data_IF_602026929572
#
_entry.id   IF_602026929572
#
_cell.length_a   1.000
_cell.length_b   1.000
_cell.length_c   1.000
_cell.angle_alpha   90.00
_cell.angle_beta   90.00
_cell.angle_gamma   90.00
#
_symmetry.space_group_name_H-M   'P 1'
#
loop_
_entity.id
_entity.type
_entity.pdbx_description
1 polymer ?
#
# COMPACT_ATOMS: atom_id res chain seq x y z
N UNK A 1 -0.69 -11.54 -4.93
CA UNK A 1 -0.72 -11.99 -3.23
C UNK A 1 -2.13 -11.76 -2.72
N UNK A 2 -2.82 -12.77 -1.80
CA UNK A 2 -4.06 -12.32 -0.94
C UNK A 2 -4.23 -11.13 -0.46
N UNK A 3 -5.03 -10.03 -0.52
CA UNK A 3 -5.65 -9.06 0.09
C UNK A 3 -6.30 -8.96 1.18
N UNK A 4 -6.86 -10.24 0.79
CA UNK A 4 -8.13 -10.20 2.30
C UNK A 4 -8.19 -10.20 3.58
N UNK A 5 -6.67 -10.22 3.67
CA UNK A 5 -6.04 -9.92 5.35
C UNK A 5 -6.18 -8.11 5.76
N UNK A 6 -6.15 -7.59 4.72
CA UNK A 6 -6.52 -5.99 4.76
C UNK A 6 -7.57 -5.88 4.87
N UNK A 7 -8.51 -6.55 4.88
CA UNK A 7 -10.07 -5.95 5.34
C UNK A 7 -9.76 -6.73 6.55
N UNK A 8 -9.41 -7.40 7.26
CA UNK A 8 -9.38 -8.24 8.42
C UNK A 8 -9.45 -6.91 9.57
N UNK A 9 -10.90 -6.57 10.47
CA UNK A 9 -10.74 -5.68 11.66
C UNK A 9 -9.77 -6.02 12.88
N UNK A 10 -9.54 -7.46 12.98
CA UNK A 10 -8.37 -7.98 13.92
C UNK A 10 -7.35 -8.09 13.79
N UNK A 11 -6.10 -6.80 14.06
CA UNK A 11 -5.25 -6.82 13.14
C UNK A 11 -4.43 -7.89 14.44
N UNK A 12 -4.37 -8.45 15.67
CA UNK A 12 -4.39 -9.61 16.21
C UNK A 12 -4.81 -11.20 15.95
N UNK A 13 -5.51 -10.99 14.83
CA UNK A 13 -5.98 -12.62 14.19
C UNK A 13 -4.22 -12.96 13.46
N UNK A 14 -4.05 -14.13 13.75
CA UNK A 14 -2.83 -14.68 12.88
C UNK A 14 -3.18 -14.41 11.37
N UNK A 15 -3.89 -14.38 11.10
CA UNK A 15 -4.23 -14.21 8.74
C UNK A 15 -3.85 -13.09 8.84
N UNK A 16 -4.27 -12.07 9.83
CA UNK A 16 -3.48 -10.61 9.62
C UNK A 16 -2.10 -10.30 9.81
N UNK A 17 -1.46 -11.04 11.00
CA UNK A 17 -0.07 -11.81 10.84
C UNK A 17 0.53 -11.27 9.74
N UNK A 18 0.15 -12.62 9.33
CA UNK A 18 0.57 -13.57 8.08
C UNK A 18 0.45 -12.83 6.77
N UNK A 19 -0.77 -11.72 6.58
CA UNK A 19 -0.68 -11.11 5.84
C UNK A 19 0.17 -9.78 5.87
N UNK A 20 0.54 -9.49 7.06
CA UNK A 20 1.85 -8.29 7.27
C UNK A 20 3.38 -8.74 6.82
N UNK A 21 3.11 -9.88 7.41
CA UNK A 21 4.51 -10.76 6.86
C UNK A 21 4.63 -11.03 5.57
N UNK A 22 3.94 -11.79 4.66
CA UNK A 22 3.67 -11.52 3.40
C UNK A 22 4.12 -10.46 2.54
N UNK A 23 3.12 -8.93 2.94
CA UNK A 23 3.40 -7.57 2.43
C UNK A 23 4.84 -7.13 2.83
N UNK A 24 5.35 -7.41 4.02
CA UNK A 24 6.91 -6.63 4.26
C UNK A 24 7.46 -8.01 3.22
N UNK A 25 7.32 -9.27 2.97
CA UNK A 25 8.62 -9.65 2.01
C UNK A 25 8.65 -9.04 0.84
N UNK A 26 7.29 -8.95 0.58
CA UNK A 26 7.02 -8.27 -1.09
C UNK A 26 7.48 -6.75 -1.36
N UNK A 27 7.42 -5.46 -0.43
CA UNK A 27 8.08 -4.51 -0.22
C UNK A 27 9.46 -4.63 -0.47
N UNK A 28 10.27 -5.68 0.29
CA UNK A 28 11.70 -5.11 0.83
C UNK A 28 12.27 -4.60 -0.35
N UNK A 29 12.41 -5.52 -1.17
CA UNK A 29 12.47 -5.58 -3.25
C UNK A 29 12.00 -4.15 -3.72
N UNK A 30 11.73 -3.07 -2.95
CA UNK A 30 11.10 -1.94 -3.66
C UNK A 30 11.03 -0.97 -2.87
N UNK A 31 11.76 -0.50 -1.59
CA UNK A 31 12.04 0.47 -1.06
C UNK A 31 13.29 1.54 -1.36
N UNK A 32 12.84 2.82 -1.19
CA UNK A 32 13.79 4.42 -1.73
C UNK A 32 15.25 3.84 -1.51
N UNK A 33 16.37 4.34 -2.09
CA UNK A 33 17.69 4.73 -1.63
C UNK A 33 18.43 4.79 -0.42
N UNK A 34 17.34 4.91 0.37
CA UNK A 34 17.42 5.22 2.40
C UNK A 34 16.67 4.05 2.93
N UNK A 35 16.12 3.11 2.06
CA UNK A 35 15.49 1.84 2.54
C UNK A 35 14.41 1.60 3.33
N UNK A 36 13.50 3.04 2.76
CA UNK A 36 12.16 2.91 3.21
C UNK A 36 11.40 3.14 2.51
N UNK A 37 9.71 2.64 2.79
CA UNK A 37 8.86 2.86 2.07
C UNK A 37 7.30 3.83 2.62
N UNK A 38 6.74 4.03 1.67
CA UNK A 38 5.25 4.73 2.33
C UNK A 38 4.91 3.71 3.39
N UNK A 39 4.57 4.43 4.76
CA UNK A 39 3.87 3.86 5.77
C UNK A 39 1.74 3.27 5.29
N UNK A 40 1.41 2.20 5.10
CA UNK A 40 0.25 2.27 4.70
C UNK A 40 -0.94 2.09 5.94
N UNK A 41 -0.23 2.32 7.25
CA UNK A 41 -1.23 2.16 8.73
C UNK A 41 -2.20 3.25 8.51
N UNK A 42 -3.15 3.11 9.20
CA UNK A 42 -4.04 3.85 9.87
C UNK A 42 -3.67 5.61 9.99
N UNK A 43 -2.27 5.33 10.74
CA UNK A 43 -2.17 6.62 11.03
C UNK A 43 -1.24 7.38 10.17
N UNK A 44 -0.73 6.59 9.05
CA UNK A 44 0.42 7.34 8.21
C UNK A 44 -0.21 7.45 6.97
N UNK A 45 -1.57 6.69 6.45
CA UNK A 45 -2.06 6.82 5.24
C UNK A 45 -1.32 7.27 4.21
N UNK A 46 -0.34 6.31 3.93
CA UNK A 46 0.38 6.31 2.75
C UNK A 46 1.44 7.67 2.73
N UNK A 47 1.45 8.86 3.73
CA UNK A 47 1.99 9.93 3.43
C UNK A 47 3.11 10.05 4.32
N UNK A 48 3.75 8.80 4.99
CA UNK A 48 5.11 9.04 5.98
C UNK A 48 5.99 7.71 5.23
N UNK A 49 7.44 8.16 5.38
CA UNK A 49 8.51 7.42 5.12
C UNK A 49 8.36 6.31 6.64
N UNK A 50 9.18 5.39 6.18
CA UNK A 50 9.31 4.97 7.27
C UNK A 50 10.57 3.69 7.21
N UNK A 51 11.02 3.08 7.89
CA UNK A 51 11.59 1.68 7.30
C UNK A 51 10.71 0.16 7.62
N UNK A 52 11.19 -0.70 6.77
CA UNK A 52 10.95 -2.02 7.17
C UNK A 52 9.70 -2.44 8.11
N UNK A 53 10.83 -2.76 9.05
CA UNK A 53 10.55 -2.31 10.87
C UNK A 53 9.54 -1.39 11.09
N UNK A 54 9.81 -0.06 11.00
CA UNK A 54 8.85 1.10 11.23
C UNK A 54 7.53 0.57 11.06
N UNK A 55 7.71 0.58 9.62
CA UNK A 55 6.17 -0.33 9.32
C UNK A 55 5.41 -1.40 9.21
N UNK A 56 6.06 -2.32 9.89
CA UNK A 56 5.93 -3.60 10.62
C UNK A 56 5.15 -3.32 11.90
N UNK A 57 5.71 -2.27 12.50
CA UNK A 57 5.14 -2.07 14.33
C UNK A 57 4.07 -1.75 13.94
N UNK A 58 4.37 -0.49 13.11
CA UNK A 58 2.79 0.38 12.97
C UNK A 58 2.08 -0.58 12.34
N UNK A 59 1.89 -1.98 11.49
CA UNK A 59 1.19 -2.03 11.17
C UNK A 59 0.45 -3.60 12.29
N UNK A 60 1.46 -3.83 13.20
CA UNK A 60 1.08 -4.66 14.19
C UNK A 60 0.42 -3.90 15.09
N UNK A 61 0.68 -2.78 15.71
CA UNK A 61 0.13 -1.98 16.65
C UNK A 61 -0.82 -0.97 16.25
N UNK A 62 -1.09 -0.30 15.06
CA UNK A 62 -1.93 0.44 14.90
C UNK A 62 -3.20 0.25 13.60
N UNK A 63 -2.94 -1.08 12.83
CA UNK A 63 -3.51 -1.39 11.82
C UNK A 63 -3.36 -0.86 10.26
N UNK A 64 -3.49 -1.65 9.59
CA UNK A 64 -3.72 -1.54 8.05
C UNK A 64 -5.04 0.00 7.88
N UNK A 65 -4.53 0.59 6.96
CA UNK A 65 -5.55 1.65 6.74
C UNK A 65 -6.54 1.31 5.85
N UNK A 66 -8.48 0.94 6.58
CA UNK A 66 -9.20 0.38 5.50
C UNK A 66 -9.46 1.15 4.13
N UNK A 67 -8.82 2.22 4.21
CA UNK A 67 -9.08 3.06 2.79
C UNK A 67 -7.66 2.74 2.06
N UNK A 68 -6.92 1.85 2.43
CA UNK A 68 -5.86 1.51 1.62
C UNK A 68 -6.53 -0.13 1.05
N UNK A 69 -6.94 0.37 -0.25
CA UNK A 69 -7.43 -0.78 -1.47
C UNK A 69 -6.48 -1.83 -1.75
N UNK A 70 -5.31 -0.91 -3.00
CA UNK A 70 -4.62 -0.85 -3.90
C UNK A 70 -3.19 -0.64 -3.45
N UNK A 71 -2.45 -1.58 -4.08
CA UNK A 71 -0.98 -1.33 -3.83
C UNK A 71 -0.32 -0.05 -4.56
N UNK A 72 -0.71 0.68 -5.13
CA UNK A 72 -0.50 1.46 -6.19
C UNK A 72 1.12 2.13 -6.23
N UNK A 73 1.17 2.40 -4.40
CA UNK A 73 2.94 3.30 -3.81
C UNK A 73 3.91 1.84 -3.96
N UNK A 74 3.39 0.33 -4.25
CA UNK A 74 4.18 -0.48 -4.24
C UNK A 74 4.69 -1.61 -5.04
N UNK A 75 3.89 -0.92 -6.63
CA UNK A 75 4.32 -1.66 -7.85
C UNK A 75 4.32 -3.04 -7.67
N UNK A 76 2.86 -3.58 -7.23
CA UNK A 76 2.11 -4.66 -8.18
C UNK A 76 2.51 -4.13 -9.71
N UNK A 77 3.14 -4.75 -10.45
CA UNK A 77 2.69 -4.74 -12.17
C UNK A 77 1.27 -4.99 -12.33
N UNK A 78 0.58 -4.02 -12.88
CA UNK A 78 -0.80 -4.00 -13.51
C UNK A 78 -0.48 -5.64 -14.30
N UNK A 79 -1.07 -6.36 -14.23
CA UNK A 79 -1.92 -7.56 -15.01
C UNK A 79 -2.96 -6.98 -15.43
N UNK A 80 -2.75 -5.97 -16.59
CA UNK A 80 -3.88 -5.76 -17.70
C UNK A 80 -4.74 -6.74 -17.71
N UNK A 81 -5.79 -7.15 -16.74
CA UNK A 81 -7.15 -7.71 -17.29
C UNK A 81 -7.56 -6.71 -18.26
N UNK A 82 -7.39 -7.16 -19.42
CA UNK A 82 -8.23 -6.23 -20.99
C UNK A 82 -9.70 -6.12 -20.22
N UNK A 83 -10.15 -5.26 -20.08
CA UNK A 83 -11.82 -5.33 -20.72
C UNK A 83 -11.96 -3.64 -21.30
N UNK A 84 -12.54 -3.48 -22.51
CA UNK A 84 -12.60 -2.63 -23.31
C UNK A 84 -13.08 -0.66 -22.67
N UNK A 85 -13.09 -0.15 -22.95
CA UNK A 85 -13.25 1.51 -23.27
C UNK A 85 -14.39 1.42 -22.30
N UNK A 86 -13.84 2.45 -21.45
CA UNK A 86 -14.98 4.17 -21.06
C UNK A 86 -13.86 5.00 -20.45
N UNK A 87 -13.75 5.91 -21.12
CA UNK A 87 -13.36 7.55 -21.05
C UNK A 87 -14.14 8.27 -20.42
N UNK A 88 -14.05 8.11 -19.10
CA UNK A 88 -15.06 8.79 -18.45
C UNK A 88 -14.59 7.88 -16.65
N UNK A 89 -12.94 8.52 -16.71
CA UNK A 89 -12.51 8.65 -14.71
C UNK A 89 -11.03 9.14 -14.31
N UNK A 90 -10.74 9.97 -15.50
CA UNK A 90 -9.32 10.55 -15.74
C UNK A 90 -9.18 12.00 -14.77
N UNK A 91 -10.37 12.37 -14.65
CA UNK A 91 -10.40 13.67 -13.81
C UNK A 91 -10.61 13.20 -12.10
N UNK A 92 -11.14 12.21 -11.72
CA UNK A 92 -10.54 12.33 -10.14
C UNK A 92 -9.16 11.12 -10.00
N UNK A 93 -9.24 10.36 -10.96
CA UNK A 93 -7.32 10.05 -11.19
C UNK A 93 -6.59 10.77 -11.21
N UNK A 94 -6.72 12.17 -12.14
CA UNK A 94 -5.91 13.31 -12.30
C UNK A 94 -5.46 13.75 -11.13
N UNK A 95 -5.89 13.98 -10.36
CA UNK A 95 -6.14 15.15 -9.15
C UNK A 95 -4.85 14.31 -8.38
N UNK A 96 -5.10 12.74 -8.06
CA UNK A 96 -3.86 12.68 -7.02
C UNK A 96 -2.15 12.01 -8.10
N UNK A 97 -2.51 12.36 -9.33
CA UNK A 97 -1.63 12.22 -10.46
C UNK A 97 -0.40 13.79 -10.12
N UNK A 98 -1.55 14.76 -10.01
CA UNK A 98 -0.80 16.05 -10.31
C UNK A 98 0.30 16.46 -8.95
N UNK A 99 -0.13 15.85 -7.90
CA UNK A 99 0.72 16.11 -6.49
C UNK A 99 1.62 15.64 -6.98
N UNK A 100 2.05 13.82 -7.54
CA UNK A 100 2.97 13.06 -7.57
C UNK A 100 3.77 13.22 -8.19
N UNK A 101 3.91 14.28 -9.37
CA UNK A 101 4.79 14.36 -10.88
C UNK A 101 5.89 15.88 -10.02
N UNK A 102 5.57 17.11 -8.86
CA UNK A 102 6.18 17.93 -8.62
C UNK A 102 7.06 17.85 -7.85
N UNK A 103 7.77 16.40 -7.61
CA UNK A 103 8.81 16.42 -6.97
C UNK A 103 10.12 15.30 -7.48
N UNK A 104 10.28 15.49 -8.29
CA UNK A 104 11.30 14.71 -8.93
C UNK A 104 12.68 15.70 -8.59
#
# INVERSE_FOLDING_TARGET
MDRGWMKLRNKFSLKYRQGVTQFLEFVKFHVDAYRRLRCPCNRCLNLNWSSLEGVEQHLLTIGISPYYTEWMYHRESFSFRGTKNFEEGLVVGNLMKKVICLVC
#
